data_IF_675308138067
#
_entry.id   IF_675308138067
#
_cell.length_a   1.000
_cell.length_b   1.000
_cell.length_c   1.000
_cell.angle_alpha   90.00
_cell.angle_beta   90.00
_cell.angle_gamma   90.00
#
_symmetry.space_group_name_H-M   'P 1'
#
loop_
_entity.id
_entity.type
_entity.pdbx_description
1 polymer ?
#
# COMPACT_ATOMS: atom_id res chain seq x y z
N UNK A 1 7.45 18.04 41.23
CA UNK A 1 7.63 16.84 40.10
C UNK A 1 8.83 16.97 39.25
N UNK A 2 9.80 16.38 39.74
CA UNK A 2 11.31 16.20 38.80
C UNK A 2 10.75 15.68 37.08
N UNK A 3 10.81 17.11 36.13
CA UNK A 3 9.91 16.29 34.93
C UNK A 3 11.20 15.51 34.31
N UNK A 4 11.54 14.55 34.09
CA UNK A 4 12.36 13.85 33.66
C UNK A 4 12.67 13.52 32.24
N UNK A 5 13.14 15.01 31.23
CA UNK A 5 12.92 15.44 30.55
C UNK A 5 14.31 14.49 29.59
N UNK A 6 15.00 13.55 30.10
CA UNK A 6 16.47 12.53 30.48
C UNK A 6 16.63 11.26 30.82
N UNK A 7 15.31 10.65 30.80
CA UNK A 7 15.11 8.96 30.87
C UNK A 7 16.35 8.08 29.87
N UNK A 8 15.91 8.49 29.22
CA UNK A 8 16.54 8.26 27.57
C UNK A 8 18.13 8.91 27.51
N UNK A 9 19.00 7.62 27.13
CA UNK A 9 19.84 7.84 26.81
C UNK A 9 20.38 8.36 25.31
N UNK A 10 21.43 9.01 25.23
CA UNK A 10 21.08 9.57 23.16
C UNK A 10 22.05 8.33 22.49
N UNK A 11 22.36 7.12 23.17
CA UNK A 11 22.62 5.75 22.56
C UNK A 11 21.04 5.27 21.98
N UNK A 12 20.03 5.30 23.33
CA UNK A 12 19.09 4.66 22.95
C UNK A 12 18.23 5.87 22.21
N UNK A 13 18.17 6.66 21.98
CA UNK A 13 17.37 7.78 21.09
C UNK A 13 17.97 7.42 19.92
N UNK A 14 19.28 7.72 19.51
CA UNK A 14 19.84 7.14 17.84
C UNK A 14 19.40 6.04 18.02
N UNK A 15 19.40 4.48 18.62
CA UNK A 15 18.46 3.12 18.14
C UNK A 15 17.02 3.26 17.79
N UNK A 16 16.61 4.45 18.44
CA UNK A 16 14.96 4.67 18.10
C UNK A 16 14.73 5.36 16.97
N UNK A 17 15.48 6.21 16.95
CA UNK A 17 15.39 6.89 15.35
C UNK A 17 15.87 6.47 14.08
N UNK A 18 16.88 5.46 14.56
CA UNK A 18 17.57 4.26 13.51
C UNK A 18 16.17 3.36 13.02
N UNK A 19 15.78 2.65 14.13
CA UNK A 19 14.81 1.88 13.86
C UNK A 19 13.26 2.60 13.33
N UNK A 20 13.47 3.67 13.48
CA UNK A 20 12.39 4.31 12.90
C UNK A 20 12.19 4.77 11.05
N UNK A 21 13.44 5.38 10.95
CA UNK A 21 14.40 5.43 9.63
C UNK A 21 13.73 4.05 8.76
N UNK A 22 14.52 2.88 9.72
CA UNK A 22 13.83 1.44 9.09
C UNK A 22 12.59 1.02 8.85
N UNK A 23 11.83 1.96 9.34
CA UNK A 23 10.02 1.42 9.53
C UNK A 23 9.68 2.00 8.44
N UNK A 24 10.16 3.42 8.47
CA UNK A 24 9.83 4.18 6.96
C UNK A 24 10.52 3.87 5.95
N UNK A 25 11.28 3.62 5.78
CA UNK A 25 11.87 3.34 4.45
C UNK A 25 11.17 1.66 3.93
N UNK A 26 10.60 0.68 5.16
CA UNK A 26 10.00 -0.53 4.88
C UNK A 26 8.47 0.49 4.12
N UNK A 27 8.16 0.83 4.77
CA UNK A 27 6.61 1.67 4.57
C UNK A 27 6.60 2.10 2.62
N UNK A 28 7.81 3.37 2.68
CA UNK A 28 8.14 3.34 1.39
C UNK A 28 8.46 2.42 0.18
N UNK A 29 8.63 1.10 0.64
CA UNK A 29 8.61 0.24 -0.14
C UNK A 29 7.60 -1.08 -0.21
N UNK A 30 6.58 -0.69 0.53
CA UNK A 30 5.52 -1.01 0.06
C UNK A 30 4.02 0.12 -0.55
N UNK A 31 4.40 1.07 -0.31
CA UNK A 31 3.82 1.89 -1.13
C UNK A 31 4.46 2.11 -2.70
N UNK A 32 5.71 2.23 -3.04
CA UNK A 32 5.89 1.66 -4.40
C UNK A 32 5.45 0.57 -4.51
N UNK A 33 5.30 -0.67 -4.06
CA UNK A 33 5.16 -2.14 -4.73
C UNK A 33 3.73 -1.99 -5.18
N UNK A 34 2.34 -1.23 -3.95
CA UNK A 34 1.44 -1.22 -3.85
C UNK A 34 1.26 0.03 -5.22
N UNK A 35 1.36 0.61 -5.04
CA UNK A 35 2.09 1.48 -6.45
C UNK A 35 1.70 1.14 -8.26
N UNK A 36 2.76 -0.14 -7.95
CA UNK A 36 3.04 -0.95 -8.96
C UNK A 36 1.86 -1.43 -9.20
N UNK A 37 1.22 -2.35 -8.43
CA UNK A 37 -0.10 -3.63 -8.56
C UNK A 37 -0.84 -2.18 -9.37
N UNK A 38 -1.25 -1.31 -8.53
CA UNK A 38 -2.53 -0.68 -8.58
C UNK A 38 -2.22 -0.33 -10.14
N UNK A 39 -0.71 0.35 -10.60
CA UNK A 39 -0.85 0.57 -11.98
C UNK A 39 -1.34 -0.48 -13.11
N UNK A 40 -0.82 -1.33 -12.40
CA UNK A 40 -0.94 -2.58 -13.58
C UNK A 40 -2.50 -3.45 -13.37
N UNK A 41 -2.93 -2.77 -12.34
CA UNK A 41 -4.81 -3.36 -12.32
C UNK A 41 -5.25 -1.95 -13.21
N UNK A 42 -4.78 -0.70 -13.14
CA UNK A 42 -5.24 0.46 -13.82
C UNK A 42 -5.77 0.04 -15.48
N UNK A 43 -4.36 -0.80 -15.88
CA UNK A 43 -3.73 -1.09 -17.47
C UNK A 43 -4.75 -2.15 -17.90
N UNK A 44 -5.26 -3.30 -16.88
CA UNK A 44 -6.35 -4.15 -17.28
C UNK A 44 -7.97 -4.23 -16.60
N UNK A 45 -8.14 -2.78 -15.52
CA UNK A 45 -9.45 -2.28 -15.86
C UNK A 45 -9.87 -2.48 -16.81
N UNK A 46 -9.75 -1.29 -18.31
CA UNK A 46 -10.96 -1.62 -19.42
C UNK A 46 -11.04 -3.13 -20.12
N UNK A 47 -10.12 -3.98 -19.45
CA UNK A 47 -10.45 -5.43 -19.94
C UNK A 47 -11.09 -6.48 -19.27
N UNK A 48 -11.48 -5.97 -17.89
CA UNK A 48 -12.49 -6.10 -16.43
C UNK A 48 -13.45 -5.88 -16.75
N UNK A 49 -13.79 -4.09 -17.68
CA UNK A 49 -14.62 -3.70 -18.21
C UNK A 49 -15.71 -4.73 -19.08
N UNK A 50 -14.90 -4.69 -20.51
CA UNK A 50 -15.14 -5.33 -21.61
C UNK A 50 -15.70 -6.53 -20.52
N UNK A 51 -14.70 -7.32 -20.56
CA UNK A 51 -15.93 -8.95 -20.10
C UNK A 51 -16.88 -8.95 -19.61
N UNK A 52 -17.02 -7.68 -18.44
CA UNK A 52 -18.26 -7.47 -17.61
C UNK A 52 -19.29 -7.15 -18.38
N UNK A 53 -18.92 -6.09 -19.55
CA UNK A 53 -19.95 -5.79 -20.20
C UNK A 53 -20.38 -6.99 -20.98
N UNK A 54 -19.70 -8.02 -21.83
CA UNK A 54 -19.85 -8.91 -22.72
C UNK A 54 -20.64 -10.09 -22.04
N UNK A 55 -20.10 -10.34 -20.59
CA UNK A 55 -21.34 -10.97 -19.61
C UNK A 55 -22.53 -10.78 -19.59
N UNK A 56 -22.56 -9.61 -19.25
CA UNK A 56 -23.81 -9.09 -19.11
C UNK A 56 -24.94 -8.90 -20.41
N UNK A 57 -24.34 -8.78 -21.38
CA UNK A 57 -24.88 -8.72 -22.73
C UNK A 57 -25.29 -10.26 -23.28
N UNK A 58 -24.49 -10.94 -22.64
CA UNK A 58 -25.04 -12.62 -22.84
C UNK A 58 -26.16 -13.04 -22.10
N UNK A 59 -26.39 -12.37 -20.94
CA UNK A 59 -27.01 -12.58 -20.15
C UNK A 59 -28.20 -12.17 -20.69
N UNK A 60 -27.65 -11.10 -21.20
CA UNK A 60 -29.36 -10.09 -21.61
C UNK A 60 -29.75 -11.13 -22.91
N UNK A 61 -29.34 -11.67 -23.36
CA UNK A 61 -29.53 -12.16 -24.91
C UNK A 61 -29.93 -13.71 -23.89
N UNK A 62 -30.13 -14.16 -23.11
CA UNK A 62 -30.36 -15.55 -22.46
C UNK A 62 -29.19 -16.38 -22.82
N UNK A 63 -28.44 -15.98 -23.75
CA UNK A 63 -27.22 -17.07 -23.94
C UNK A 63 -26.24 -17.34 -23.23
N UNK A 64 -26.07 -17.18 -21.93
CA UNK A 64 -25.39 -17.56 -20.47
C UNK A 64 -25.91 -18.56 -19.72
#
# INVERSE_FOLDING_TARGET
MPRARGALDTDSLVKIALALVVVWLAIEVLDALLGALTAALRLARPLIALVIVIVVALWLLDEL
#
